data_IF_474696059657
#
_entry.id   IF_474696059657
#
_cell.length_a   1.000
_cell.length_b   1.000
_cell.length_c   1.000
_cell.angle_alpha   90.00
_cell.angle_beta   90.00
_cell.angle_gamma   90.00
#
_symmetry.space_group_name_H-M   'P 1'
#
loop_
_entity.id
_entity.type
_entity.pdbx_description
1 polymer ?
#
# COMPACT_ATOMS: atom_id res chain seq x y z
N UNK A 1 42.33 10.17 -0.66
CA UNK A 1 40.92 11.22 -0.37
C UNK A 1 41.18 11.82 -2.30
N UNK A 2 41.53 12.61 -2.72
CA UNK A 2 41.38 13.08 -4.32
C UNK A 2 41.11 12.02 -5.31
N UNK A 3 41.85 10.96 -5.38
CA UNK A 3 41.38 9.71 -6.07
C UNK A 3 40.05 8.79 -5.71
N UNK A 4 39.63 9.11 -4.67
CA UNK A 4 38.04 8.35 -4.71
C UNK A 4 37.33 9.16 -4.89
N UNK A 5 36.80 10.02 -4.63
CA UNK A 5 35.63 11.52 -5.13
C UNK A 5 35.78 11.19 -6.94
N UNK A 6 37.04 11.26 -7.57
CA UNK A 6 37.36 11.08 -8.97
C UNK A 6 37.15 9.28 -9.12
N UNK A 7 37.19 8.69 -8.51
CA UNK A 7 36.71 7.21 -8.91
C UNK A 7 35.05 7.31 -8.66
N UNK A 8 34.71 7.58 -7.53
CA UNK A 8 32.91 7.80 -7.35
C UNK A 8 32.48 8.51 -9.06
N UNK A 9 33.51 9.49 -9.35
CA UNK A 9 32.66 10.21 -10.33
C UNK A 9 32.98 9.82 -11.59
N UNK A 10 34.13 8.86 -11.78
CA UNK A 10 34.56 7.79 -13.07
C UNK A 10 34.09 7.05 -13.39
N UNK A 11 33.35 5.91 -12.12
CA UNK A 11 32.00 4.97 -12.04
C UNK A 11 30.84 6.39 -12.12
N UNK A 12 30.61 6.38 -13.64
CA UNK A 12 29.14 6.55 -14.15
C UNK A 12 28.40 5.42 -13.57
N UNK A 13 27.91 6.31 -12.11
CA UNK A 13 26.74 5.29 -11.23
C UNK A 13 26.08 5.76 -11.54
N UNK A 14 25.58 5.02 -13.06
CA UNK A 14 24.50 4.97 -14.08
C UNK A 14 23.29 5.85 -13.54
N UNK A 15 23.67 6.88 -14.45
CA UNK A 15 22.45 8.04 -14.40
C UNK A 15 21.14 7.21 -15.19
N UNK A 16 21.32 6.16 -15.78
CA UNK A 16 20.76 4.72 -16.55
C UNK A 16 20.51 3.80 -15.89
N UNK A 17 20.49 3.97 -14.30
CA UNK A 17 20.20 2.30 -13.52
C UNK A 17 18.94 2.57 -13.09
N UNK A 18 18.06 3.56 -13.20
CA UNK A 18 16.83 3.71 -12.75
C UNK A 18 16.00 4.90 -13.51
N UNK A 19 15.75 5.43 -14.54
CA UNK A 19 15.34 6.18 -14.88
C UNK A 19 13.65 6.13 -14.38
N UNK A 20 13.30 6.91 -13.97
CA UNK A 20 11.65 7.47 -13.37
C UNK A 20 11.04 6.59 -14.68
N UNK A 21 10.18 5.42 -14.66
CA UNK A 21 9.62 5.05 -16.02
C UNK A 21 8.30 5.61 -16.14
N UNK A 22 9.04 6.41 -17.21
CA UNK A 22 7.39 6.97 -17.78
C UNK A 22 5.94 5.88 -17.96
N UNK A 23 6.53 4.83 -18.63
CA UNK A 23 5.48 4.13 -19.21
C UNK A 23 4.67 3.61 -17.54
N UNK A 24 5.82 3.75 -16.17
CA UNK A 24 4.55 3.09 -15.31
C UNK A 24 3.85 4.91 -14.50
N UNK A 25 3.74 5.96 -15.22
CA UNK A 25 2.75 6.76 -14.75
C UNK A 25 1.54 6.68 -15.92
N UNK A 26 2.13 6.82 -17.37
CA UNK A 26 1.07 5.77 -18.11
C UNK A 26 -0.24 5.03 -17.72
N UNK A 27 0.35 3.94 -17.32
CA UNK A 27 -0.09 2.48 -17.00
C UNK A 27 -1.24 3.33 -15.70
N UNK A 28 -0.57 4.15 -14.98
CA UNK A 28 -1.09 4.11 -13.56
C UNK A 28 -2.01 5.70 -13.70
N UNK A 29 -2.22 6.29 -14.98
CA UNK A 29 -3.39 7.13 -15.70
C UNK A 29 -4.29 6.27 -15.91
N UNK A 30 -4.18 4.74 -16.86
CA UNK A 30 -4.95 4.36 -17.37
C UNK A 30 -5.81 3.65 -16.38
N UNK A 31 -4.92 3.25 -15.49
CA UNK A 31 -5.71 2.28 -14.25
C UNK A 31 -6.37 2.96 -13.30
N UNK A 32 -6.33 4.49 -13.52
CA UNK A 32 -6.92 5.28 -12.62
C UNK A 32 -8.48 5.16 -12.51
N UNK A 33 -9.48 4.71 -13.09
CA UNK A 33 -10.77 4.03 -12.68
C UNK A 33 -10.26 3.08 -11.93
N UNK A 34 -10.33 2.12 -11.98
CA UNK A 34 -10.09 0.83 -11.15
C UNK A 34 -9.34 1.19 -9.76
N UNK A 35 -8.35 2.35 -9.65
CA UNK A 35 -8.28 2.85 -8.43
C UNK A 35 -9.15 3.46 -7.53
N UNK A 36 -9.64 4.13 -8.31
CA UNK A 36 -11.38 4.98 -8.09
C UNK A 36 -12.22 3.66 -7.32
N UNK A 37 -12.51 2.87 -7.84
CA UNK A 37 -13.38 1.32 -7.45
C UNK A 37 -12.62 0.90 -6.42
N UNK A 38 -11.32 0.44 -6.43
CA UNK A 38 -10.77 -0.07 -5.18
C UNK A 38 -11.22 0.59 -3.76
N UNK A 39 -10.70 2.48 -4.16
CA UNK A 39 -10.98 3.34 -2.94
C UNK A 39 -12.74 3.38 -2.21
N UNK A 40 -13.49 2.87 -3.32
CA UNK A 40 -15.37 3.28 -2.60
C UNK A 40 -15.24 1.40 -2.48
N UNK A 41 -14.64 0.80 -2.40
CA UNK A 41 -14.77 -0.86 -2.08
C UNK A 41 -13.93 -0.53 -0.57
N UNK A 42 -13.07 -0.09 -0.66
CA UNK A 42 -12.42 0.13 0.88
C UNK A 42 -13.01 1.26 1.50
N UNK A 43 -13.88 2.02 1.36
CA UNK A 43 -14.95 3.09 2.21
C UNK A 43 -15.86 1.77 2.69
N UNK A 44 -16.53 0.93 1.60
CA UNK A 44 -17.53 0.45 2.09
C UNK A 44 -18.62 0.58 1.21
N UNK A 45 -18.84 1.25 -0.12
CA UNK A 45 -19.67 1.65 -1.50
C UNK A 45 -19.83 0.34 -1.87
N UNK A 46 -20.98 -0.47 -1.88
CA UNK A 46 -21.62 -1.41 -2.71
C UNK A 46 -22.43 -1.15 -3.38
N UNK A 47 -22.74 -0.58 -4.46
CA UNK A 47 -23.96 -0.43 -5.18
C UNK A 47 -24.82 -1.84 -6.25
N UNK A 48 -23.57 -2.76 -6.28
CA UNK A 48 -24.06 -3.74 -6.91
C UNK A 48 -24.75 -5.33 -5.97
N UNK A 49 -25.69 -5.81 -5.62
CA UNK A 49 -25.73 -6.68 -4.84
C UNK A 49 -25.32 -8.20 -5.19
N UNK A 50 -24.63 -8.76 -3.73
CA UNK A 50 -24.13 -9.83 -3.91
C UNK A 50 -24.85 -11.51 -4.48
N UNK A 51 -24.16 -11.89 -5.44
CA UNK A 51 -24.55 -13.06 -5.86
C UNK A 51 -23.92 -14.08 -5.43
N UNK A 52 -25.18 -15.36 -5.21
CA UNK A 52 -24.60 -16.24 -4.42
C UNK A 52 -23.57 -17.43 -5.60
N UNK A 53 -22.85 -17.85 -4.84
CA UNK A 53 -21.71 -18.61 -5.78
C UNK A 53 -21.09 -19.69 -5.21
N UNK A 54 -20.53 -20.90 -6.16
CA UNK A 54 -20.36 -22.51 -5.25
C UNK A 54 -19.20 -22.09 -4.80
N UNK A 55 -18.58 -22.82 -3.94
CA UNK A 55 -17.47 -22.75 -2.86
C UNK A 55 -16.66 -23.23 -4.26
N UNK A 56 -15.12 -22.70 -4.39
CA UNK A 56 -14.05 -23.43 -4.97
C UNK A 56 -13.98 -24.86 -4.71
N UNK A 57 -14.31 -24.96 -3.49
CA UNK A 57 -14.07 -26.42 -2.63
C UNK A 57 -15.04 -27.53 -3.01
N UNK A 58 -16.34 -26.81 -3.52
CA UNK A 58 -17.19 -27.75 -4.17
C UNK A 58 -16.60 -28.44 -5.72
N UNK A 59 -15.72 -27.80 -5.83
CA UNK A 59 -15.61 -28.75 -7.27
C UNK A 59 -14.31 -29.68 -6.87
N UNK A 60 -14.37 -30.03 -5.36
CA UNK A 60 -13.31 -30.79 -4.61
C UNK A 60 -14.07 -31.62 -3.85
N UNK A 61 -15.44 -31.91 -4.14
CA UNK A 61 -16.39 -32.59 -3.66
C UNK A 61 -16.38 -32.23 -2.04
N UNK A 62 -15.49 -31.75 -1.09
CA UNK A 62 -15.22 -31.36 0.06
C UNK A 62 -16.55 -30.88 0.68
N UNK A 63 -17.36 -30.09 0.19
CA UNK A 63 -18.23 -28.76 0.42
C UNK A 63 -19.24 -28.13 0.10
N UNK A 64 -20.72 -28.29 0.06
CA UNK A 64 -21.71 -27.65 -0.73
C UNK A 64 -21.91 -26.71 -0.50
N UNK A 65 -21.23 -25.97 0.19
CA UNK A 65 -21.59 -24.45 1.30
C UNK A 65 -21.40 -22.84 0.31
N UNK A 66 -22.20 -22.44 0.13
CA UNK A 66 -23.32 -21.34 -0.91
C UNK A 66 -21.98 -19.74 0.23
N UNK A 67 -21.17 -19.87 -1.05
CA UNK A 67 -20.59 -18.33 -0.61
C UNK A 67 -21.64 -17.06 -1.54
N UNK A 68 -21.67 -15.96 -0.90
CA UNK A 68 -21.85 -14.47 -1.56
C UNK A 68 -20.85 -14.08 -1.55
N UNK A 69 -20.59 -13.61 -2.92
CA UNK A 69 -19.64 -12.98 -3.91
C UNK A 69 -20.09 -11.88 -4.54
N UNK A 70 -19.34 -10.45 -3.99
CA UNK A 70 -19.48 -9.33 -4.80
C UNK A 70 -19.07 -9.74 -6.59
N UNK A 71 -19.61 -8.63 -7.21
CA UNK A 71 -18.92 -8.42 -8.46
C UNK A 71 -17.71 -8.02 -8.64
N UNK A 72 -17.14 -8.37 -9.20
CA UNK A 72 -15.52 -8.47 -9.96
C UNK A 72 -15.64 -6.62 -9.84
N UNK A 73 -13.72 -5.82 -9.71
CA UNK A 73 -13.96 -4.64 -9.90
C UNK A 73 -13.94 -3.96 -11.09
N UNK A 74 -13.95 -4.71 -12.13
CA UNK A 74 -14.27 -4.95 -13.44
C UNK A 74 -15.65 -4.33 -13.98
N UNK A 75 -16.44 -4.91 -13.47
CA UNK A 75 -17.83 -5.38 -13.15
C UNK A 75 -18.70 -3.74 -12.54
N UNK A 76 -17.76 -3.84 -11.51
CA UNK A 76 -17.75 -2.20 -10.28
C UNK A 76 -17.83 -1.09 -11.08
N UNK A 77 -16.33 -0.88 -11.67
CA UNK A 77 -15.76 0.02 -12.91
C UNK A 77 -16.62 0.37 -13.75
N UNK A 78 -17.50 -0.43 -14.93
CA UNK A 78 -18.35 -0.63 -15.78
C UNK A 78 -19.64 -0.12 -15.09
N UNK A 79 -20.20 -0.30 -13.95
CA UNK A 79 -21.03 0.33 -13.28
C UNK A 79 -20.88 1.76 -12.98
N UNK A 80 -19.81 1.96 -12.46
CA UNK A 80 -19.06 3.60 -12.18
C UNK A 80 -19.47 4.50 -13.12
N UNK A 81 -18.73 4.03 -14.41
CA UNK A 81 -18.73 4.62 -15.76
C UNK A 81 -20.37 4.77 -16.26
N UNK A 82 -21.19 3.97 -16.27
CA UNK A 82 -22.84 4.20 -16.49
C UNK A 82 -23.21 4.92 -16.20
N UNK A 83 -23.23 5.16 -14.37
CA UNK A 83 -23.70 5.85 -13.56
C UNK A 83 -23.64 7.26 -13.58
N UNK A 84 -22.01 7.33 -13.64
CA UNK A 84 -21.42 9.19 -13.55
C UNK A 84 -20.84 9.19 -14.46
N UNK A 85 -20.65 8.74 -15.19
CA UNK A 85 -19.93 9.27 -16.78
C UNK A 85 -18.75 8.90 -17.34
N UNK A 86 -17.83 8.75 -18.14
CA UNK A 86 -16.95 8.53 -18.78
C UNK A 86 -15.69 9.55 -17.83
N UNK A 87 -15.77 11.01 -17.96
CA UNK A 87 -15.15 11.92 -17.68
C UNK A 87 -14.75 11.58 -15.66
N UNK A 88 -15.97 11.98 -15.70
CA UNK A 88 -15.77 11.97 -13.87
C UNK A 88 -15.28 11.00 -13.17
N UNK A 89 -15.39 9.75 -13.55
CA UNK A 89 -14.80 8.84 -13.25
C UNK A 89 -13.18 8.53 -13.67
N UNK A 90 -12.97 8.90 -14.22
CA UNK A 90 -11.63 8.79 -15.25
C UNK A 90 -11.10 9.85 -14.45
N UNK A 91 -11.32 11.08 -14.28
CA UNK A 91 -10.59 12.17 -13.48
C UNK A 91 -10.56 12.30 -12.09
N UNK A 92 -11.54 11.73 -11.71
CA UNK A 92 -11.43 11.68 -9.99
C UNK A 92 -10.24 11.40 -9.36
N UNK A 93 -9.83 12.35 -8.66
CA UNK A 93 -8.07 12.11 -7.80
C UNK A 93 -7.35 12.22 -8.62
N UNK A 94 -7.06 12.11 -10.28
CA UNK A 94 -6.28 12.33 -11.00
C UNK A 94 -4.98 12.70 -10.28
N UNK A 95 -5.02 14.21 -10.39
CA UNK A 95 -3.81 15.18 -9.90
C UNK A 95 -3.26 14.42 -8.68
N UNK A 96 -4.21 14.46 -7.55
CA UNK A 96 -3.91 13.88 -6.20
C UNK A 96 -3.03 12.45 -6.30
N UNK A 97 -3.75 11.49 -7.38
CA UNK A 97 -2.85 10.09 -7.16
C UNK A 97 -1.74 10.10 -7.77
N UNK A 98 -1.62 11.18 -9.10
CA UNK A 98 -0.38 11.32 -9.51
C UNK A 98 0.78 12.00 -8.93
N UNK A 99 0.69 12.94 -8.19
CA UNK A 99 1.58 13.77 -6.80
C UNK A 99 2.04 12.83 -5.96
N UNK A 100 0.83 11.50 -5.68
CA UNK A 100 1.07 10.77 -4.42
C UNK A 100 1.91 9.70 -4.80
N UNK A 101 2.02 9.21 -6.00
CA UNK A 101 2.43 8.14 -7.08
C UNK A 101 3.82 8.76 -7.26
N UNK A 102 3.99 9.83 -7.70
CA UNK A 102 5.17 10.95 -8.11
C UNK A 102 5.86 10.89 -6.82
N UNK A 103 5.65 11.20 -5.48
CA UNK A 103 6.34 11.81 -4.25
C UNK A 103 6.38 10.29 -4.28
N UNK A 104 6.02 8.99 -3.23
CA UNK A 104 5.99 7.77 -3.29
C UNK A 104 7.77 7.12 -4.36
N UNK A 105 7.35 7.39 -5.45
CA UNK A 105 8.74 7.04 -6.16
C UNK A 105 9.73 7.82 -6.00
N UNK A 106 10.15 8.94 -5.55
CA UNK A 106 10.81 9.82 -5.62
C UNK A 106 11.63 8.64 -4.05
N UNK A 107 10.38 8.66 -3.20
CA UNK A 107 10.83 7.71 -1.43
C UNK A 107 11.71 7.15 -1.84
N UNK A 108 11.31 6.38 -3.06
CA UNK A 108 11.61 4.81 -3.29
C UNK A 108 13.28 4.86 -3.86
N UNK A 109 13.36 5.83 -5.13
CA UNK A 109 14.56 5.92 -5.57
C UNK A 109 15.91 6.63 -4.09
N UNK A 110 15.13 7.95 -3.03
CA UNK A 110 16.19 8.00 -2.05
C UNK A 110 16.22 6.61 -0.92
N UNK A 111 15.15 5.35 -0.70
CA UNK A 111 15.10 4.20 0.00
C UNK A 111 16.39 3.51 -0.55
N UNK A 112 16.50 3.24 -1.82
CA UNK A 112 16.88 2.19 -2.47
C UNK A 112 18.58 2.89 -2.62
N UNK A 113 18.66 3.99 -2.99
CA UNK A 113 19.55 4.64 -2.56
C UNK A 113 20.44 4.84 -1.29
N UNK A 114 19.85 4.67 -0.02
CA UNK A 114 20.59 4.72 1.12
C UNK A 114 21.63 3.25 0.73
N UNK A 115 20.03 2.51 0.90
CA UNK A 115 20.44 1.09 0.77
C UNK A 115 21.31 0.45 -0.12
N UNK A 116 21.66 0.70 -1.06
CA UNK A 116 23.33 0.72 -2.14
C UNK A 116 24.48 1.40 -1.60
N UNK A 117 24.28 2.23 -0.88
CA UNK A 117 25.52 3.51 -0.93
C UNK A 117 25.91 2.38 0.49
N UNK A 118 24.79 2.45 1.53
CA UNK A 118 25.61 1.58 2.78
C UNK A 118 26.13 0.05 2.38
N UNK A 119 25.50 -0.64 1.31
CA UNK A 119 26.08 -1.69 0.84
C UNK A 119 26.86 -1.73 0.29
N UNK A 120 27.19 -0.90 -0.50
CA UNK A 120 28.78 -0.45 -1.15
C UNK A 120 30.20 0.21 -0.22
N UNK A 121 29.64 0.97 1.00
CA UNK A 121 30.81 1.06 2.16
C UNK A 121 30.68 0.09 2.92
N UNK A 122 29.55 -1.33 2.29
CA UNK A 122 30.11 -2.72 3.62
C UNK A 122 31.04 -3.52 3.08
N UNK A 123 31.12 -3.38 1.65
CA UNK A 123 31.57 -3.90 0.50
C UNK A 123 33.47 -3.63 0.35
N UNK A 124 33.52 -3.04 0.91
CA UNK A 124 34.92 -2.15 1.02
C UNK A 124 35.89 -3.05 2.13
N UNK A 125 34.50 -4.24 2.66
CA UNK A 125 35.43 -5.39 3.70
C UNK A 125 34.95 -6.72 3.00
N UNK A 126 34.76 -7.03 1.66
CA UNK A 126 33.96 -8.03 0.93
C UNK A 126 35.10 -8.61 -0.22
N UNK A 127 36.01 -10.08 -0.43
CA UNK A 127 36.83 -10.21 -0.88
C UNK A 127 35.85 -10.55 -2.15
N UNK A 128 37.33 -9.80 -3.30
CA UNK A 128 36.88 -9.62 -4.95
C UNK A 128 35.64 -11.06 -5.53
N UNK A 129 36.07 -11.93 -4.86
CA UNK A 129 35.28 -13.67 -5.49
C UNK A 129 34.10 -13.45 -5.31
N UNK A 130 32.75 -12.52 -4.74
CA UNK A 130 31.43 -12.40 -4.92
C UNK A 130 30.63 -11.90 -5.66
N UNK A 131 31.44 -10.55 -6.05
CA UNK A 131 30.80 -9.07 -6.86
C UNK A 131 30.89 -9.85 -8.55
N UNK A 132 31.22 -10.91 -9.11
CA UNK A 132 31.12 -11.20 -10.03
C UNK A 132 29.84 -11.54 -10.63
N UNK A 133 29.13 -12.47 -10.36
CA UNK A 133 27.84 -13.46 -10.56
C UNK A 133 26.72 -13.40 -10.02
N UNK A 134 26.48 -11.79 -9.57
CA UNK A 134 25.24 -11.46 -9.12
C UNK A 134 24.22 -10.63 -9.73
N UNK A 135 22.63 -10.76 -10.35
CA UNK A 135 22.47 -9.42 -11.37
C UNK A 135 21.63 -9.00 -9.66
N UNK A 136 21.59 -7.65 -9.98
CA UNK A 136 21.09 -6.10 -9.78
C UNK A 136 20.25 -6.19 -8.53
N UNK A 137 19.24 -7.01 -7.92
CA UNK A 137 18.09 -7.02 -7.21
C UNK A 137 18.63 -7.69 -5.75
N UNK A 138 19.84 -8.35 -5.91
CA UNK A 138 20.25 -8.92 -4.98
C UNK A 138 20.98 -8.19 -4.17
N UNK A 139 21.64 -6.92 -4.08
CA UNK A 139 22.59 -6.36 -3.79
C UNK A 139 22.27 -5.89 -2.31
N UNK A 140 20.97 -5.00 -2.27
CA UNK A 140 20.31 -5.29 -0.64
C UNK A 140 20.75 -6.40 0.46
N UNK A 141 20.35 -7.70 -0.42
CA UNK A 141 19.77 -8.74 0.27
C UNK A 141 21.07 -9.42 1.20
N UNK A 142 22.52 -9.51 0.47
CA UNK A 142 23.58 -9.65 1.16
C UNK A 142 23.79 -8.95 2.76
N UNK A 143 23.66 -7.77 2.32
CA UNK A 143 23.90 -6.20 3.56
C UNK A 143 23.33 -6.78 4.65
N UNK A 144 21.83 -7.15 4.82
CA UNK A 144 20.97 -7.53 6.31
C UNK A 144 21.79 -8.57 6.67
N UNK A 145 22.55 -9.51 6.21
CA UNK A 145 23.17 -11.14 6.53
C UNK A 145 24.47 -11.16 7.31
N UNK A 146 25.49 -9.53 7.66
CA UNK A 146 26.56 -9.97 8.37
C UNK A 146 26.76 -8.29 9.43
N UNK A 147 25.47 -7.86 9.39
CA UNK A 147 25.30 -6.12 10.35
C UNK A 147 25.37 -6.71 11.66
N UNK A 148 26.07 -6.01 12.83
CA UNK A 148 25.83 -6.46 13.85
C UNK A 148 24.47 -6.08 14.74
N UNK A 149 23.68 -5.83 15.78
CA UNK A 149 22.82 -6.09 15.92
C UNK A 149 22.67 -4.49 16.11
N UNK A 150 23.38 -3.62 16.41
CA UNK A 150 23.39 -2.13 16.73
C UNK A 150 23.42 -1.05 15.46
N UNK A 151 24.20 -1.85 14.87
CA UNK A 151 24.11 -1.21 13.32
C UNK A 151 23.09 -1.84 12.26
N UNK A 152 22.08 -3.31 13.13
CA UNK A 152 21.04 -3.08 11.67
C UNK A 152 20.05 -2.31 12.94
N UNK A 153 19.81 -2.24 13.86
CA UNK A 153 18.97 -1.25 14.52
C UNK A 153 19.03 0.21 14.03
N UNK A 154 20.29 0.68 13.67
CA UNK A 154 20.69 2.44 13.70
C UNK A 154 20.47 2.11 12.05
N UNK A 155 20.18 0.65 10.80
CA UNK A 155 19.86 0.96 9.71
C UNK A 155 18.12 0.89 9.54
N UNK A 156 17.76 0.15 10.56
CA UNK A 156 16.03 -0.06 10.59
C UNK A 156 15.54 1.19 11.05
N UNK A 157 16.45 1.71 11.80
CA UNK A 157 16.17 3.64 12.37
C UNK A 157 15.60 4.34 11.47
N UNK A 158 16.80 4.24 10.84
CA UNK A 158 16.83 5.04 9.43
C UNK A 158 15.96 5.39 8.10
N UNK A 159 15.64 3.57 7.80
CA UNK A 159 14.99 3.54 7.00
C UNK A 159 13.29 3.93 7.82
N UNK A 160 13.03 3.58 8.84
CA UNK A 160 11.59 4.06 9.21
C UNK A 160 12.03 5.67 9.48
N UNK A 161 12.63 6.26 9.51
CA UNK A 161 12.74 7.27 9.75
C UNK A 161 12.26 8.22 7.75
N UNK A 162 12.95 7.41 6.83
CA UNK A 162 12.52 7.60 5.20
C UNK A 162 10.88 7.42 4.94
N UNK A 163 10.56 6.04 5.97
CA UNK A 163 9.07 6.20 5.43
C UNK A 163 8.35 6.89 6.40
N UNK A 164 8.31 7.34 7.55
CA UNK A 164 7.89 8.57 8.36
C UNK A 164 7.42 9.59 7.07
N UNK A 165 8.40 9.98 7.06
CA UNK A 165 8.58 11.29 5.70
C UNK A 165 8.02 10.71 4.71
N UNK A 166 8.20 9.93 4.32
CA UNK A 166 7.15 9.37 2.69
C UNK A 166 5.89 9.70 3.51
N UNK A 167 5.28 9.15 4.06
CA UNK A 167 3.98 9.07 4.72
C UNK A 167 3.33 10.11 5.15
N UNK A 168 4.31 11.03 5.44
CA UNK A 168 3.53 12.39 5.94
C UNK A 168 3.46 13.63 5.20
N UNK A 169 4.33 13.13 3.86
CA UNK A 169 4.45 14.24 2.43
C UNK A 169 3.56 13.78 1.80
N UNK A 170 2.91 12.38 1.61
CA UNK A 170 2.02 11.98 0.61
C UNK A 170 0.40 12.08 1.42
N UNK A 171 0.41 11.97 2.45
CA UNK A 171 -0.48 12.03 3.21
C UNK A 171 -1.53 12.89 2.70
N UNK A 172 -1.39 14.29 2.80
CA UNK A 172 -2.72 14.78 1.98
C UNK A 172 -3.00 14.53 0.82
N UNK A 173 -2.02 14.71 -0.17
CA UNK A 173 -2.96 13.85 -1.90
C UNK A 173 -3.83 12.54 -1.57
N UNK A 174 -3.09 11.74 -0.76
CA UNK A 174 -4.05 10.05 -0.37
C UNK A 174 -5.52 10.91 0.27
N UNK A 175 -5.40 11.62 0.90
CA UNK A 175 -6.68 12.31 1.91
C UNK A 175 -7.63 12.34 0.77
N UNK A 176 -6.96 14.32 -0.45
CA UNK A 176 -7.64 14.34 -1.22
C UNK A 176 -8.15 13.60 -2.46
N UNK A 177 -7.45 12.63 -2.35
CA UNK A 177 -7.87 11.24 -3.55
C UNK A 177 -8.93 10.67 -2.96
N UNK A 178 -9.17 10.10 -1.72
CA UNK A 178 -10.09 9.34 -1.22
C UNK A 178 -11.31 10.40 -0.89
N UNK A 179 -11.16 11.34 -0.44
CA UNK A 179 -12.59 12.84 -0.54
C UNK A 179 -12.85 12.53 -1.57
N UNK A 180 -11.82 12.88 -2.97
CA UNK A 180 -12.98 13.20 -4.36
C UNK A 180 -12.91 11.74 -4.81
N UNK A 181 -12.93 10.84 -4.73
CA UNK A 181 -13.84 9.23 -4.52
C UNK A 181 -15.23 9.27 -4.03
N UNK A 182 -15.15 9.60 -3.05
CA UNK A 182 -16.62 10.00 -1.89
C UNK A 182 -17.50 10.98 -2.40
N UNK A 183 -16.58 12.17 -3.23
CA UNK A 183 -17.49 12.78 -3.70
C UNK A 183 -18.28 12.74 -4.69
N UNK A 184 -17.94 11.82 -5.51
CA UNK A 184 -18.41 10.93 -6.78
C UNK A 184 -19.75 10.92 -6.58
N UNK A 185 -19.84 10.14 -5.63
CA UNK A 185 -20.88 9.07 -4.90
C UNK A 185 -22.23 10.17 -4.68
N UNK A 186 -21.31 11.15 -3.64
CA UNK A 186 -22.61 12.48 -3.39
C UNK A 186 -22.83 12.94 -4.86
N UNK A 187 -22.63 13.36 -5.47
CA UNK A 187 -22.54 13.97 -6.51
C UNK A 187 -22.07 15.94 -5.48
N UNK A 188 -21.10 15.67 -4.55
CA UNK A 188 -20.52 16.87 -4.32
C UNK A 188 -19.90 17.37 -4.84
N UNK A 189 -20.17 19.30 -5.24
CA UNK A 189 -19.05 20.31 -6.40
C UNK A 189 -18.15 20.26 -6.04
N UNK A 190 -18.11 20.57 -4.22
CA UNK A 190 -16.84 20.90 -3.67
C UNK A 190 -16.03 20.09 -3.74
N UNK A 191 -15.44 19.26 -4.42
CA UNK A 191 -14.70 18.23 -4.53
C UNK A 191 -13.95 18.01 -6.04
N UNK A 192 -14.91 18.23 -7.07
CA UNK A 192 -14.61 17.89 -8.45
C UNK A 192 -13.57 18.16 -8.67
N UNK A 193 -12.26 19.40 -8.43
CA UNK A 193 -11.26 19.27 -8.77
C UNK A 193 -10.36 20.02 -7.63
N UNK A 194 -9.33 19.59 -7.81
CA UNK A 194 -8.45 19.57 -6.90
C UNK A 194 -8.01 20.79 -5.75
N UNK A 195 -8.08 22.11 -6.61
CA UNK A 195 -7.77 23.15 -5.85
C UNK A 195 -9.39 23.66 -4.71
N UNK A 196 -10.52 22.84 -5.34
CA UNK A 196 -11.80 22.90 -4.69
C UNK A 196 -11.40 22.02 -3.54
N UNK A 197 -11.16 20.27 -4.13
CA UNK A 197 -11.04 19.76 -2.97
C UNK A 197 -10.09 20.08 -1.63
N UNK A 198 -9.09 20.59 -2.10
CA UNK A 198 -8.26 21.34 -1.11
C UNK A 198 -8.98 22.87 -0.15
N UNK A 199 -9.48 23.49 -0.67
CA UNK A 199 -9.90 25.00 0.06
C UNK A 199 -11.57 23.92 0.76
N UNK A 200 -12.37 22.62 0.28
CA UNK A 200 -13.41 22.62 1.17
C UNK A 200 -12.64 21.51 1.96
N UNK A 201 -11.56 20.63 2.20
CA UNK A 201 -11.01 20.48 3.32
C UNK A 201 -10.01 21.32 4.50
N UNK A 202 -9.91 22.23 4.02
CA UNK A 202 -9.44 23.65 4.84
C UNK A 202 -10.43 24.30 5.61
N UNK A 203 -11.94 24.45 4.72
CA UNK A 203 -12.99 25.13 5.23
C UNK A 203 -13.32 24.53 6.19
N UNK A 204 -13.94 22.77 6.48
CA UNK A 204 -14.29 21.76 6.51
C UNK A 204 -13.92 21.55 8.28
N UNK A 205 -11.95 21.03 8.14
CA UNK A 205 -11.44 20.54 9.19
C UNK A 205 -10.07 21.11 9.44
N UNK A 206 -9.85 22.20 8.80
CA UNK A 206 -8.56 23.21 8.64
C UNK A 206 -7.24 21.81 8.36
N UNK A 207 -6.16 22.26 8.58
CA UNK A 207 -4.61 21.40 8.03
C UNK A 207 -4.78 19.88 8.94
N UNK A 208 -5.78 19.99 10.10
CA UNK A 208 -5.39 18.72 10.21
C UNK A 208 -6.52 17.49 9.80
N UNK A 209 -7.20 18.27 8.73
CA UNK A 209 -7.94 17.29 7.74
C UNK A 209 -7.22 16.56 6.28
N UNK A 210 -5.92 17.38 6.06
CA UNK A 210 -5.33 16.55 5.37
C UNK A 210 -4.93 15.36 5.95
N UNK A 211 -4.55 15.16 7.17
CA UNK A 211 -3.80 13.95 8.15
C UNK A 211 -5.13 13.51 8.75
N UNK A 212 -6.43 13.61 8.60
CA UNK A 212 -7.32 11.95 8.57
C UNK A 212 -6.82 10.77 8.05
N UNK A 213 -6.71 9.80 8.72
CA UNK A 213 -6.71 8.82 9.19
C UNK A 213 -4.55 8.29 8.93
N UNK A 214 -4.08 9.42 9.07
CA UNK A 214 -2.67 9.26 8.82
C UNK A 214 -1.77 7.76 10.08
N UNK A 215 -2.50 7.86 11.35
CA UNK A 215 -2.02 6.52 12.03
C UNK A 215 -2.23 5.03 11.99
N UNK A 216 -3.42 5.14 11.20
CA UNK A 216 -3.36 3.61 10.91
C UNK A 216 -2.86 3.51 9.29
N UNK A 217 -2.57 4.51 8.83
CA UNK A 217 -1.42 4.41 7.22
C UNK A 217 0.06 4.49 7.68
N UNK A 218 0.50 4.81 8.84
CA UNK A 218 1.58 4.84 9.32
C UNK A 218 1.83 3.46 9.83
N UNK A 219 1.27 3.17 10.88
CA UNK A 219 1.07 1.30 10.75
C UNK A 219 0.98 0.43 9.72
N UNK A 220 0.29 0.62 8.71
CA UNK A 220 0.33 -0.27 7.27
C UNK A 220 1.80 -0.29 7.03
N UNK A 221 2.16 1.11 6.70
CA UNK A 221 3.20 1.49 5.95
C UNK A 221 4.74 0.54 6.49
N UNK A 222 4.87 1.23 7.82
CA UNK A 222 5.84 0.41 8.68
C UNK A 222 5.81 -0.70 9.10
N UNK A 223 4.72 -1.27 9.47
CA UNK A 223 4.82 -2.80 9.98
C UNK A 223 5.34 -4.02 9.49
N UNK A 224 4.74 -3.66 7.90
CA UNK A 224 5.26 -5.20 6.82
C UNK A 224 6.96 -4.74 6.68
N UNK A 225 7.42 -3.44 6.80
CA UNK A 225 8.83 -3.10 6.33
C UNK A 225 9.72 -3.94 7.37
N UNK A 226 8.97 -3.43 8.82
CA UNK A 226 9.79 -3.79 10.16
C UNK A 226 9.72 -5.42 10.10
N UNK A 227 8.88 -6.43 10.24
CA UNK A 227 8.49 -7.18 10.59
C UNK A 227 8.95 -7.86 9.53
N UNK A 228 8.85 -8.22 8.25
CA UNK A 228 9.84 -8.34 6.82
C UNK A 228 11.39 -8.55 7.39
N UNK A 229 12.14 -6.78 7.72
CA UNK A 229 13.21 -6.68 7.51
C UNK A 229 13.90 -8.02 9.25
N UNK A 230 13.08 -8.06 10.10
CA UNK A 230 13.36 -8.82 11.04
C UNK A 230 13.02 -10.28 10.95
N UNK A 231 11.92 -10.91 10.54
CA UNK A 231 11.70 -12.04 10.37
C UNK A 231 13.11 -12.44 9.20
N UNK A 232 13.67 -11.70 8.47
CA UNK A 232 14.78 -12.26 7.38
C UNK A 232 15.37 -11.93 8.20
N UNK A 233 16.46 -11.47 8.92
CA UNK A 233 17.23 -11.53 10.07
C UNK A 233 17.54 -12.91 11.36
N UNK A 234 15.93 -13.08 11.33
CA UNK A 234 15.76 -14.34 12.65
C UNK A 234 15.86 -15.69 11.43
N UNK A 235 15.00 -15.79 10.11
CA UNK A 235 15.50 -17.20 9.33
C UNK A 235 17.06 -17.42 9.08
N UNK A 236 17.73 -16.11 8.94
CA UNK A 236 19.12 -16.22 8.36
C UNK A 236 19.97 -16.66 9.51
N UNK A 237 20.21 -16.45 10.94
CA UNK A 237 20.39 -16.68 12.25
C UNK A 237 20.56 -17.90 12.33
N UNK A 238 19.16 -18.70 12.41
CA UNK A 238 18.31 -19.76 13.13
C UNK A 238 18.13 -21.06 12.22
N UNK A 239 17.64 -20.29 11.04
CA UNK A 239 17.33 -21.81 10.06
C UNK A 239 18.16 -21.77 8.96
N UNK A 240 18.55 -21.25 8.26
CA UNK A 240 19.63 -20.81 6.81
C UNK A 240 21.02 -21.32 7.56
N UNK A 241 21.53 -20.96 8.77
CA UNK A 241 22.72 -21.91 9.26
C UNK A 241 23.00 -23.21 9.37
N UNK A 242 21.43 -23.74 9.37
CA UNK A 242 21.32 -25.18 9.49
C UNK A 242 20.75 -25.75 8.08
N UNK A 243 19.95 -25.09 7.34
CA UNK A 243 19.41 -25.50 6.11
C UNK A 243 20.62 -25.33 4.83
N UNK A 244 21.56 -24.97 5.08
CA UNK A 244 22.32 -24.49 3.98
C UNK A 244 22.47 -25.54 2.81
N UNK A 245 21.84 -26.79 2.39
CA UNK A 245 21.65 -27.23 1.59
C UNK A 245 20.41 -27.48 0.67
N UNK A 246 19.34 -26.61 1.21
CA UNK A 246 18.13 -26.16 0.56
C UNK A 246 18.37 -25.19 -0.89
N UNK A 247 17.75 -25.31 -1.78
CA UNK A 247 17.95 -24.56 -3.34
C UNK A 247 17.80 -22.90 -3.21
N UNK A 248 18.35 -22.27 -3.81
CA UNK A 248 18.11 -20.62 -3.55
C UNK A 248 16.93 -20.52 -4.43
N UNK A 249 16.10 -21.45 -4.83
CA UNK A 249 14.29 -21.22 -4.99
C UNK A 249 13.86 -21.35 -4.01
N UNK A 250 14.62 -22.20 -3.13
CA UNK A 250 13.25 -22.07 -1.69
C UNK A 250 13.15 -21.34 -0.94
N UNK A 251 14.85 -20.92 -0.58
CA UNK A 251 14.50 -19.74 -0.21
C UNK A 251 13.89 -18.32 -0.82
N UNK A 252 13.98 -18.02 -1.97
CA UNK A 252 13.31 -16.96 -2.72
C UNK A 252 12.21 -17.51 -1.90
N UNK A 253 11.17 -18.29 -2.46
CA UNK A 253 9.49 -18.24 -1.62
C UNK A 253 9.11 -18.51 -0.54
N UNK A 254 10.31 -18.31 0.09
CA UNK A 254 10.23 -17.95 1.95
C UNK A 254 10.05 -17.02 1.58
N UNK A 255 11.09 -16.15 1.05
CA UNK A 255 10.97 -14.63 1.65
C UNK A 255 9.85 -13.78 0.96
N UNK A 256 9.54 -14.67 -0.02
CA UNK A 256 8.34 -13.95 -1.27
C UNK A 256 6.70 -14.58 -0.50
N UNK A 257 6.94 -15.66 0.33
CA UNK A 257 5.44 -16.49 0.94
C UNK A 257 5.39 -15.22 2.71
N UNK A 258 6.79 -14.91 3.19
CA UNK A 258 6.53 -14.71 4.52
C UNK A 258 6.54 -12.64 4.13
N UNK A 259 6.58 -12.26 2.68
CA UNK A 259 6.17 -11.01 2.98
C UNK A 259 4.88 -10.65 2.22
N UNK A 260 4.24 -11.67 1.64
CA UNK A 260 2.62 -11.78 1.43
C UNK A 260 2.09 -11.83 2.25
N UNK A 261 1.98 -12.77 3.20
CA UNK A 261 1.51 -12.77 4.77
C UNK A 261 1.49 -11.45 5.63
N UNK A 262 2.74 -10.99 5.82
CA UNK A 262 2.98 -9.86 6.51
C UNK A 262 2.08 -8.79 5.73
N UNK A 263 2.12 -8.63 4.67
CA UNK A 263 0.50 -7.69 3.59
C UNK A 263 -0.11 -7.84 4.25
N UNK A 264 -0.93 -9.06 3.98
CA UNK A 264 -2.74 -9.85 3.85
C UNK A 264 -2.60 -8.85 5.24
N UNK A 265 -2.07 -9.40 6.57
CA UNK A 265 -1.94 -9.12 8.17
C UNK A 265 -2.20 -7.43 8.13
N UNK A 266 -1.12 -6.72 7.46
CA UNK A 266 -1.25 -5.11 7.78
C UNK A 266 -2.43 -4.40 6.68
N UNK A 267 -2.74 -5.09 5.95
CA UNK A 267 -3.39 -4.24 4.82
C UNK A 267 -4.98 -4.30 5.78
N UNK A 268 -5.51 -4.75 6.80
CA UNK A 268 -6.49 -4.24 7.63
C UNK A 268 -6.49 -3.05 8.41
N UNK A 269 -5.41 -2.12 8.29
CA UNK A 269 -4.99 -1.16 8.44
C UNK A 269 -4.97 -0.18 7.64
N UNK A 270 -4.67 -0.26 6.03
CA UNK A 270 -4.55 0.20 5.02
C UNK A 270 -6.52 0.76 4.53
N UNK A 271 -7.62 -0.84 4.84
CA UNK A 271 -8.51 0.10 4.84
C UNK A 271 -9.18 1.15 6.34
N UNK A 272 -8.75 0.51 7.58
CA UNK A 272 -9.01 1.28 8.21
C UNK A 272 -8.61 3.30 7.79
N UNK A 273 -7.40 3.34 7.69
CA UNK A 273 -6.77 4.79 7.11
C UNK A 273 -7.92 5.10 5.60
N UNK A 274 -8.04 4.56 4.96
CA UNK A 274 -8.99 4.71 3.97
C UNK A 274 -10.72 5.32 4.11
N UNK A 275 -10.97 4.31 5.43
CA UNK A 275 -12.10 4.79 5.89
C UNK A 275 -11.93 6.20 6.73
N UNK A 276 -10.40 5.80 7.28
CA UNK A 276 -10.79 7.47 8.61
C UNK A 276 -10.23 8.39 7.45
N UNK A 277 -9.93 8.62 6.11
CA UNK A 277 -9.06 9.71 5.56
C UNK A 277 -10.80 10.83 4.97
N UNK A 278 -12.57 9.99 5.57
CA UNK A 278 -13.22 10.67 5.12
C UNK A 278 -13.72 10.97 6.51
N UNK A 279 -13.44 11.36 7.59
CA UNK A 279 -13.32 11.04 8.82
C UNK A 279 -13.16 12.94 9.16
N UNK A 280 -14.53 13.71 9.47
CA UNK A 280 -14.76 15.14 9.43
C UNK A 280 -15.33 15.66 7.97
N UNK A 281 -15.20 14.97 7.02
CA UNK A 281 -15.46 15.38 6.14
C UNK A 281 -17.52 15.41 6.06
N UNK A 282 -17.69 16.64 5.03
CA UNK A 282 -19.21 17.10 4.71
C UNK A 282 -20.16 16.70 3.98
N UNK A 283 -19.41 15.51 3.41
CA UNK A 283 -19.80 15.03 2.23
C UNK A 283 -21.00 14.27 2.28
N UNK A 284 -22.03 14.42 1.59
CA UNK A 284 -23.36 13.91 1.69
C UNK A 284 -23.70 12.22 1.07
N UNK A 285 -22.56 11.38 1.61
CA UNK A 285 -22.77 9.49 1.31
C UNK A 285 -23.23 9.52 2.99
N UNK A 286 -23.33 7.87 2.69
CA UNK A 286 -23.33 7.24 3.95
C UNK A 286 -21.83 6.87 4.54
N UNK A 287 -21.56 6.25 3.76
CA UNK A 287 -19.67 6.28 4.07
C UNK A 287 -19.09 7.03 4.87
N UNK A 288 -19.52 8.57 4.95
CA UNK A 288 -18.95 9.63 4.83
C UNK A 288 -19.48 9.73 6.65
N UNK A 289 -20.59 9.74 6.64
CA UNK A 289 -21.78 9.86 7.92
C UNK A 289 -20.92 8.66 9.06
N UNK A 290 -20.66 7.20 8.25
CA UNK A 290 -20.53 6.22 9.06
C UNK A 290 -18.70 6.26 9.58
N UNK A 291 -18.07 6.90 8.76
CA UNK A 291 -17.15 7.28 9.10
C UNK A 291 -17.20 8.71 10.10
N UNK A 292 -17.57 9.28 10.02
CA UNK A 292 -17.78 10.43 11.32
C UNK A 292 -18.53 10.01 12.36
N UNK A 293 -19.08 9.33 12.28
CA UNK A 293 -19.56 8.42 13.61
C UNK A 293 -18.41 7.70 14.85
N UNK A 294 -17.46 7.61 14.22
CA UNK A 294 -15.97 6.72 15.05
C UNK A 294 -15.45 8.30 15.64
N UNK A 295 -15.22 7.98 17.04
CA UNK A 295 -14.45 8.92 17.86
C UNK A 295 -13.36 9.03 17.47
N UNK A 296 -12.57 7.86 16.54
CA UNK A 296 -11.37 7.44 16.03
C UNK A 296 -11.11 5.96 15.47
N UNK A 297 -9.72 5.97 14.82
CA UNK A 297 -9.50 4.93 14.45
C UNK A 297 -9.62 3.37 15.12
N UNK A 298 -9.17 3.83 16.44
CA UNK A 298 -9.43 2.15 17.00
C UNK A 298 -10.66 1.50 17.11
N UNK A 299 -11.71 2.78 17.14
CA UNK A 299 -13.14 2.17 17.14
C UNK A 299 -13.53 1.85 16.02
N UNK A 300 -12.73 2.40 15.02
CA UNK A 300 -13.29 2.02 13.52
C UNK A 300 -12.74 0.44 12.83
N UNK A 301 -11.26 0.50 13.48
CA UNK A 301 -10.89 -0.92 13.64
C UNK A 301 -11.75 -2.04 13.74
N UNK A 302 -12.05 -1.89 15.38
CA UNK A 302 -13.27 -2.49 16.41
C UNK A 302 -14.27 -3.19 15.71
N UNK A 303 -15.15 -1.94 15.02
CA UNK A 303 -16.04 -2.46 14.35
C UNK A 303 -16.13 -2.82 13.13
N UNK A 304 -15.48 -2.25 12.33
CA UNK A 304 -14.55 -2.99 11.29
C UNK A 304 -14.46 -4.55 11.10
N UNK A 305 -13.59 -5.15 12.61
CA UNK A 305 -13.12 -6.48 12.69
C UNK A 305 -14.58 -7.11 13.37
N UNK A 306 -15.53 -6.37 13.89
CA UNK A 306 -16.53 -7.21 14.17
C UNK A 306 -17.64 -7.45 13.06
N UNK A 307 -17.67 -6.86 12.42
CA UNK A 307 -18.60 -6.73 11.08
C UNK A 307 -17.98 -7.81 9.85
N UNK A 308 -16.52 -8.28 10.16
CA UNK A 308 -16.18 -9.03 9.01
C UNK A 308 -15.25 -8.62 7.83
N UNK A 309 -15.29 -6.79 7.84
CA UNK A 309 -15.08 -6.32 6.93
C UNK A 309 -13.83 -5.68 6.94
N UNK A 310 -12.45 -5.74 7.26
CA UNK A 310 -11.24 -5.30 7.33
C UNK A 310 -10.25 -5.72 6.24
N UNK A 311 -11.04 -6.56 5.37
CA UNK A 311 -10.35 -7.16 4.16
C UNK A 311 -10.86 -6.23 2.92
N UNK A 312 -11.81 -6.19 2.65
CA UNK A 312 -12.54 -5.15 1.42
C UNK A 312 -11.71 -4.79 0.74
N UNK A 313 -11.93 -5.50 -0.56
CA UNK A 313 -10.90 -5.04 -1.69
C UNK A 313 -9.41 -5.24 -1.95
N UNK A 314 -8.97 -6.11 -1.00
CA UNK A 314 -7.78 -7.23 -1.13
C UNK A 314 -8.02 -7.69 -2.12
N UNK A 315 -8.96 -8.71 -2.47
CA UNK A 315 -9.24 -9.07 -3.56
C UNK A 315 -9.99 -9.01 -5.17
N UNK A 316 -9.47 -8.30 -5.84
CA UNK A 316 -10.41 -6.90 -6.52
C UNK A 316 -11.25 -7.70 -7.66
N UNK A 317 -10.28 -9.39 -7.72
CA UNK A 317 -11.67 -10.07 -9.00
C UNK A 317 -12.35 -11.19 -7.61
N UNK A 318 -12.00 -11.37 -6.26
CA UNK A 318 -12.65 -12.64 -5.54
C UNK A 318 -12.88 -11.94 -4.61
N UNK A 319 -14.29 -10.85 -4.47
CA UNK A 319 -14.78 -10.39 -3.31
C UNK A 319 -15.71 -10.67 -2.73
N UNK A 320 -15.08 -11.19 -1.65
CA UNK A 320 -16.26 -12.60 -0.43
C UNK A 320 -17.01 -11.33 0.35
N UNK A 321 -18.26 -11.52 0.19
CA UNK A 321 -19.50 -10.79 0.97
C UNK A 321 -19.41 -11.42 2.62
N UNK A 322 -18.82 -10.53 3.36
CA UNK A 322 -19.03 -11.10 4.91
C UNK A 322 -20.53 -11.51 4.85
N UNK A 323 -20.95 -12.93 5.66
CA UNK A 323 -21.63 -13.35 5.75
C UNK A 323 -22.45 -12.52 7.03
N UNK A 324 -23.80 -12.20 6.84
CA UNK A 324 -24.57 -11.25 7.72
C UNK A 324 -24.25 -11.88 9.22
N UNK A 325 -23.58 -11.65 10.07
CA UNK A 325 -23.64 -12.01 11.24
C UNK A 325 -24.76 -11.92 11.68
N UNK A 326 -25.38 -12.92 12.44
CA UNK A 326 -26.54 -12.64 13.05
C UNK A 326 -26.81 -11.69 13.89
N UNK A 327 -26.82 -10.63 13.63
CA UNK A 327 -27.27 -9.68 14.79
C UNK A 327 -28.11 -10.03 15.48
N UNK A 328 -28.55 -10.55 16.88
CA UNK A 328 -29.10 -10.76 18.27
C UNK A 328 -30.24 -9.65 17.24
N UNK A 329 -31.80 -9.72 16.93
CA UNK A 329 -32.88 -8.91 17.33
C UNK A 329 -32.86 -8.40 18.39
#
# INVERSE_FOLDING_TARGET
MSNFYTRVANTELGTDIYPIRSDTFVIRTLLNPLRLTRTLIQLGHEPLSPTASLSPLSLLSFSSSTIYCYPNVFVYTRHLFHTYGFWPVMTCGFFSSFCFDFLTEVFYFMSHRYIVERALCAEEWLDDTEVMEKPKSRFGEGLVDRIPLSQFAAHLLNLCLLKVHEVVITQPFYVIMVRQGASIIGKEVGYSWFYQAVLSIFRDNGIMGFFSGITPRLMFELSPMIIYLCVRRMLQQNIFSSLRSWSKTVHSCIHTLSYAVINFLAYRLEVVSCVMALHGSRIPTAEAAVANSFSGWRECRRTLAMTGQLQRGYFPFWRFCPTPSFAPL
#
